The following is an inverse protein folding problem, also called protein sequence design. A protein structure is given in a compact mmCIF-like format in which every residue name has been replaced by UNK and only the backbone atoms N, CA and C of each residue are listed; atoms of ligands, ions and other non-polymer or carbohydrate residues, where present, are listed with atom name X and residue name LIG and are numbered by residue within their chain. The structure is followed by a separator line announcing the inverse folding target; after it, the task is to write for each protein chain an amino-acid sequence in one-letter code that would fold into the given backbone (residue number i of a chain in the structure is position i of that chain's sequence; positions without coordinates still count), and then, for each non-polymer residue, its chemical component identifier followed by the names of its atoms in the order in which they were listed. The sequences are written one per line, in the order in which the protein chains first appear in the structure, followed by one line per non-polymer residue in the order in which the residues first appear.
data_IF_164716875819
#
_entry.id   IF_164716875819
#
_cell.length_a   1.000
_cell.length_b   1.000
_cell.length_c   1.000
_cell.angle_alpha   90.00
_cell.angle_beta   90.00
_cell.angle_gamma   90.00
#
_symmetry.space_group_name_H-M   'P 1'
#
loop_
_entity.id
_entity.type
_entity.pdbx_description
1 polymer ?
#
# COMPACT_ATOMS: atom_id res chain seq x y z
N UNK A 1 -31.30 -3.85 27.08
CA UNK A 1 -30.90 -3.08 25.27
C UNK A 1 -30.55 -4.43 24.36
N UNK A 2 -31.66 -4.83 23.67
CA UNK A 2 -31.83 -5.88 22.70
C UNK A 2 -30.83 -5.40 21.14
N UNK A 3 -29.95 -5.15 21.13
CA UNK A 3 -28.80 -5.03 19.93
C UNK A 3 -29.25 -6.07 19.01
N UNK A 4 -30.17 -5.65 17.92
CA UNK A 4 -30.80 -6.10 17.03
C UNK A 4 -30.02 -7.33 16.01
N UNK A 5 -29.92 -8.57 15.54
CA UNK A 5 -29.34 -9.26 14.60
C UNK A 5 -28.47 -8.73 13.48
N UNK A 6 -29.63 -7.49 13.16
CA UNK A 6 -29.35 -6.90 12.01
C UNK A 6 -27.96 -5.80 12.10
N UNK A 7 -28.25 -4.94 13.15
CA UNK A 7 -27.08 -4.11 14.04
C UNK A 7 -25.48 -4.75 13.87
N UNK A 8 -26.19 -5.91 14.79
CA UNK A 8 -24.43 -6.78 14.81
C UNK A 8 -23.66 -7.18 13.56
N UNK A 9 -24.72 -7.84 12.41
CA UNK A 9 -24.36 -8.06 11.07
C UNK A 9 -23.89 -6.85 10.57
N UNK A 10 -24.25 -5.42 10.76
CA UNK A 10 -23.83 -3.77 10.36
C UNK A 10 -22.51 -3.99 10.85
N UNK A 11 -22.83 -4.17 12.20
CA UNK A 11 -20.85 -3.62 13.00
C UNK A 11 -20.10 -4.58 12.06
N UNK A 12 -20.27 -5.74 12.06
CA UNK A 12 -19.55 -6.65 11.76
C UNK A 12 -19.15 -6.65 10.40
N UNK A 13 -20.28 -6.26 9.67
CA UNK A 13 -19.33 -5.77 8.18
C UNK A 13 -18.78 -4.71 8.22
N UNK A 14 -18.97 -4.17 8.80
CA UNK A 14 -18.42 -2.17 8.83
C UNK A 14 -17.01 -2.68 9.47
N UNK A 15 -16.59 -3.38 10.23
CA UNK A 15 -15.28 -3.70 10.88
C UNK A 15 -14.68 -4.34 9.86
N UNK A 16 -14.97 -5.43 9.04
CA UNK A 16 -14.57 -6.37 8.25
C UNK A 16 -14.28 -5.49 6.50
N UNK A 17 -15.18 -4.63 6.14
CA UNK A 17 -14.67 -3.72 5.67
C UNK A 17 -13.72 -2.85 5.49
N UNK A 18 -13.69 -2.17 7.16
CA UNK A 18 -12.79 -1.01 7.39
C UNK A 18 -11.30 -2.21 7.54
N UNK A 19 -11.09 -3.01 8.10
CA UNK A 19 -9.43 -3.86 8.30
C UNK A 19 -9.22 -4.01 6.68
N UNK A 20 -10.11 -4.46 5.70
CA UNK A 20 -9.71 -5.43 4.12
C UNK A 20 -9.12 -4.00 3.67
N UNK A 21 -10.16 -2.48 3.75
CA UNK A 21 -9.57 -1.29 3.34
C UNK A 21 -8.01 -1.04 3.84
N UNK A 22 -8.08 -0.65 5.29
CA UNK A 22 -6.67 -0.19 5.62
C UNK A 22 -5.42 -1.13 6.03
N UNK A 23 -5.97 -2.52 5.46
CA UNK A 23 -4.70 -3.43 5.83
C UNK A 23 -3.99 -3.18 3.98
N UNK A 24 -5.41 -3.05 3.12
CA UNK A 24 -5.05 -3.08 1.58
C UNK A 24 -4.11 -1.28 1.22
N UNK A 25 -4.18 -0.57 1.95
CA UNK A 25 -3.70 1.15 1.74
C UNK A 25 -2.19 0.82 2.58
N UNK A 26 -2.22 0.14 3.84
CA UNK A 26 -0.58 0.07 4.82
C UNK A 26 -0.19 -0.71 3.55
N UNK A 27 -0.36 -1.86 3.02
CA UNK A 27 0.71 -2.87 2.74
C UNK A 27 1.22 -1.61 1.37
N UNK A 28 -0.12 -1.28 0.37
CA UNK A 28 0.44 -0.01 -0.70
C UNK A 28 1.64 1.05 -0.30
N UNK A 29 0.85 1.47 0.77
CA UNK A 29 2.14 2.66 1.21
C UNK A 29 3.45 2.01 1.47
N UNK A 30 3.36 1.08 2.51
CA UNK A 30 4.78 0.36 3.26
C UNK A 30 5.44 -0.09 1.97
N UNK A 31 4.51 -0.30 0.58
CA UNK A 31 5.59 -0.47 -0.51
C UNK A 31 6.16 0.62 -1.15
N UNK A 32 5.76 1.20 -1.27
CA UNK A 32 5.85 2.57 -1.87
C UNK A 32 6.90 3.16 -1.51
N UNK A 33 7.23 3.62 0.21
CA UNK A 33 7.87 4.08 0.88
C UNK A 33 9.20 3.21 0.75
N UNK A 34 9.07 2.36 1.01
CA UNK A 34 10.41 1.40 0.80
C UNK A 34 10.94 1.07 -0.59
N UNK A 35 10.49 1.33 -1.34
CA UNK A 35 10.80 1.57 -2.68
C UNK A 35 11.60 2.88 -3.03
N UNK A 36 10.61 3.49 -2.43
CA UNK A 36 11.47 5.35 -2.01
C UNK A 36 12.73 5.41 -1.85
N UNK A 37 12.90 5.12 -0.26
CA UNK A 37 14.15 4.71 0.48
C UNK A 37 14.91 3.78 0.12
N UNK A 38 14.80 2.44 -0.91
CA UNK A 38 15.86 2.05 -1.25
C UNK A 38 16.25 2.85 -2.74
N UNK A 39 15.34 3.49 -3.45
CA UNK A 39 16.29 4.61 -4.42
C UNK A 39 16.84 5.72 -4.30
N UNK A 40 15.96 6.30 -2.87
CA UNK A 40 17.21 7.23 -2.30
C UNK A 40 18.26 6.94 -1.64
N UNK A 41 18.40 5.34 -1.18
CA UNK A 41 19.81 5.08 -0.85
C UNK A 41 20.94 3.93 -1.52
N UNK A 42 20.30 4.15 -2.99
CA UNK A 42 20.94 4.25 -4.51
C UNK A 42 20.96 2.67 -4.70
N UNK A 43 20.33 1.74 -4.08
CA UNK A 43 20.34 0.77 -3.96
C UNK A 43 20.16 0.29 -5.68
N UNK A 44 20.51 -0.71 -6.11
CA UNK A 44 20.11 -1.44 -7.36
C UNK A 44 18.78 -1.49 -8.23
N UNK A 45 18.54 -1.11 -9.30
CA UNK A 45 17.10 -1.40 -9.52
C UNK A 45 16.72 -2.95 -9.30
N UNK A 46 17.44 -3.75 -9.73
CA UNK A 46 17.59 -5.16 -9.69
C UNK A 46 17.22 -5.86 -8.44
N UNK A 47 17.30 -5.27 -7.57
CA UNK A 47 17.05 -5.64 -6.16
C UNK A 47 16.03 -5.11 -5.81
N UNK A 48 15.96 -4.01 -5.85
CA UNK A 48 14.49 -3.23 -5.69
C UNK A 48 13.18 -4.40 -6.69
N UNK A 49 13.37 -4.51 -7.97
CA UNK A 49 12.16 -5.06 -8.94
C UNK A 49 12.03 -6.42 -8.35
N UNK A 50 12.67 -7.29 -7.34
CA UNK A 50 13.07 -8.52 -7.13
C UNK A 50 12.32 -8.72 -5.47
N UNK A 51 12.51 -7.86 -4.26
CA UNK A 51 12.37 -7.46 -3.71
C UNK A 51 10.59 -6.81 -3.16
N UNK A 52 10.82 -5.80 -4.16
CA UNK A 52 9.25 -5.12 -3.90
C UNK A 52 8.19 -6.13 -4.76
N UNK A 53 8.48 -6.76 -5.62
CA UNK A 53 8.41 -8.25 -6.41
C UNK A 53 6.96 -7.10 -7.79
N UNK A 54 8.00 -6.43 -8.35
CA UNK A 54 6.65 -5.17 -9.01
C UNK A 54 8.10 -5.38 -10.79
N UNK A 55 7.79 -4.66 -11.99
CA UNK A 55 7.75 -4.90 -12.82
C UNK A 55 8.80 -3.30 -13.46
N UNK A 56 9.06 -3.72 -14.33
CA UNK A 56 10.22 -2.47 -14.11
C UNK A 56 9.29 -1.30 -14.92
N UNK A 57 8.10 -1.37 -15.27
CA UNK A 57 7.07 -0.54 -15.99
C UNK A 57 6.47 0.24 -14.47
N UNK A 58 6.63 -0.45 -13.69
CA UNK A 58 6.17 0.63 -12.08
C UNK A 58 6.87 0.56 -11.73
N UNK A 59 7.86 0.36 -11.58
CA UNK A 59 9.37 1.20 -10.81
C UNK A 59 9.52 2.36 -11.45
N UNK A 60 9.13 2.20 -12.75
CA UNK A 60 9.57 3.62 -13.52
C UNK A 60 8.68 4.96 -13.56
N UNK A 61 6.72 3.67 -13.49
CA UNK A 61 5.63 5.23 -12.50
C UNK A 61 6.31 5.35 -11.23
N UNK A 62 6.49 4.60 -10.77
CA UNK A 62 6.90 4.97 -8.96
C UNK A 62 7.70 6.50 -9.08
N UNK A 63 9.18 6.34 -10.11
CA UNK A 63 10.07 7.18 -9.94
C UNK A 63 9.43 8.07 -10.80
N UNK A 64 8.63 8.10 -11.59
CA UNK A 64 8.17 9.50 -12.19
C UNK A 64 7.24 9.88 -11.10
N UNK A 65 6.27 9.35 -10.33
CA UNK A 65 5.09 9.64 -8.90
C UNK A 65 6.39 10.58 -7.97
N UNK A 66 7.53 9.89 -7.96
CA UNK A 66 7.92 10.68 -6.86
C UNK A 66 9.02 12.00 -7.31
N UNK A 67 9.45 12.24 -8.52
CA UNK A 67 9.83 13.14 -9.13
C UNK A 67 8.87 14.23 -9.20
N UNK A 68 6.99 14.17 -8.94
CA UNK A 68 6.72 14.95 -9.21
C UNK A 68 6.30 14.89 -7.63
N UNK A 69 5.91 15.03 -6.70
CA UNK A 69 6.65 15.33 -5.56
C UNK A 69 7.41 15.90 -4.30
N UNK A 70 8.56 15.90 -5.15
CA UNK A 70 9.75 17.12 -4.92
C UNK A 70 9.70 18.64 -5.72
N UNK A 71 9.16 18.55 -6.77
CA UNK A 71 8.52 19.60 -7.35
C UNK A 71 7.26 20.51 -7.33
#
# INVERSE_FOLDING_TARGET
MYVSLMERKGIEKGIEKGIEKGLAQGILLGKTEMIREMLLSGEPEEKILRFAKISREELAALKEQFKREIN
#
